data_IF_290694386042
#
_entry.id   IF_290694386042
#
_cell.length_a   1.000
_cell.length_b   1.000
_cell.length_c   1.000
_cell.angle_alpha   90.00
_cell.angle_beta   90.00
_cell.angle_gamma   90.00
#
_symmetry.space_group_name_H-M   'P 1'
#
loop_
_entity.id
_entity.type
_entity.pdbx_description
1 polymer ?
#
# COMPACT_ATOMS: atom_id res chain seq x y z
N UNK A 1 4.29 -21.56 8.76
CA UNK A 1 3.33 -21.07 8.21
C UNK A 1 4.14 -19.29 7.81
N UNK A 2 3.63 -19.05 6.84
CA UNK A 2 4.05 -17.91 5.93
C UNK A 2 3.66 -16.71 6.90
N UNK A 3 4.42 -15.79 6.95
CA UNK A 3 3.88 -14.22 7.89
C UNK A 3 2.72 -13.99 7.91
N UNK A 4 2.68 -14.14 6.45
CA UNK A 4 1.24 -12.64 6.52
C UNK A 4 0.09 -14.05 6.40
N UNK A 5 -0.04 -15.35 6.52
CA UNK A 5 -0.88 -16.17 7.22
C UNK A 5 -0.82 -16.18 8.75
N UNK A 6 0.27 -16.15 9.82
CA UNK A 6 0.30 -15.78 11.17
C UNK A 6 -0.57 -14.28 11.48
N UNK A 7 -0.08 -12.87 10.87
CA UNK A 7 -0.40 -11.63 10.93
C UNK A 7 -2.18 -11.58 10.93
N UNK A 8 -2.34 -12.69 10.00
CA UNK A 8 -4.00 -12.52 9.26
C UNK A 8 -5.04 -13.33 10.61
N UNK A 9 -4.22 -14.66 11.12
CA UNK A 9 -4.98 -14.90 11.97
C UNK A 9 -4.25 -14.34 13.58
N UNK A 10 -4.26 -13.71 13.17
CA UNK A 10 -3.44 -12.85 14.85
C UNK A 10 -4.45 -11.86 14.87
N UNK A 11 -4.68 -11.01 13.68
CA UNK A 11 -5.96 -10.19 13.21
C UNK A 11 -7.48 -10.49 13.51
N UNK A 12 -7.45 -12.13 12.92
CA UNK A 12 -9.09 -12.32 13.28
C UNK A 12 -9.23 -12.83 14.61
N UNK A 13 -7.83 -12.92 15.60
CA UNK A 13 -7.93 -13.50 16.93
C UNK A 13 -8.54 -12.28 17.77
N UNK A 14 -7.75 -11.06 17.32
CA UNK A 14 -7.99 -9.52 18.10
C UNK A 14 -9.48 -9.36 17.88
N UNK A 15 -10.18 -9.29 16.71
CA UNK A 15 -11.32 -8.93 16.13
C UNK A 15 -12.21 -9.40 17.27
N UNK A 16 -11.77 -11.09 17.49
CA UNK A 16 -12.94 -11.88 18.08
C UNK A 16 -12.87 -11.65 20.00
N UNK A 17 -11.64 -11.12 19.75
CA UNK A 17 -11.00 -11.37 21.32
C UNK A 17 -10.86 -10.01 22.23
N UNK A 18 -10.94 -8.88 21.37
CA UNK A 18 -10.91 -7.61 21.90
C UNK A 18 -11.81 -7.02 22.60
N UNK A 19 -13.33 -7.32 23.35
CA UNK A 19 -14.18 -7.22 23.87
C UNK A 19 -14.10 -7.67 25.08
N UNK A 20 -13.36 -8.98 25.58
CA UNK A 20 -13.05 -9.76 26.24
C UNK A 20 -11.87 -9.19 27.03
N UNK A 21 -10.89 -8.39 26.89
CA UNK A 21 -9.83 -8.25 27.58
C UNK A 21 -10.67 -6.80 28.50
N UNK A 22 -9.59 -7.22 29.66
CA UNK A 22 -10.13 -6.77 30.86
C UNK A 22 -8.78 -5.87 31.42
N UNK A 23 -7.62 -6.03 31.01
CA UNK A 23 -6.25 -5.37 31.17
C UNK A 23 -5.28 -5.31 30.28
N UNK A 24 -4.56 -4.08 30.97
CA UNK A 24 -3.04 -4.23 29.81
C UNK A 24 -2.65 -5.68 29.57
N UNK A 25 -2.11 -6.14 30.64
CA UNK A 25 -1.20 -7.39 30.80
C UNK A 25 -2.00 -8.47 30.29
N UNK A 26 -3.65 -9.04 30.18
CA UNK A 26 -4.36 -9.37 29.14
C UNK A 26 -3.87 -8.48 27.86
N UNK A 27 -4.02 -7.42 27.53
CA UNK A 27 -3.32 -7.39 25.75
C UNK A 27 -2.43 -7.53 25.58
N UNK A 28 -1.55 -7.40 26.40
CA UNK A 28 0.01 -7.75 26.64
C UNK A 28 0.03 -9.30 25.84
N UNK A 29 -0.02 -10.40 26.83
CA UNK A 29 0.07 -11.51 26.85
C UNK A 29 -0.99 -12.43 25.58
N UNK A 30 -2.62 -11.69 24.97
CA UNK A 30 -3.34 -12.16 24.22
C UNK A 30 -2.71 -11.43 22.44
N UNK A 31 -2.30 -10.36 22.88
CA UNK A 31 -2.16 -9.50 21.39
C UNK A 31 -0.91 -9.14 20.78
N UNK A 32 -0.19 -8.95 21.51
CA UNK A 32 1.34 -8.12 21.69
C UNK A 32 2.13 -9.39 21.60
N UNK A 33 2.51 -10.12 22.49
CA UNK A 33 3.32 -11.20 22.68
C UNK A 33 3.18 -11.96 21.45
N UNK A 34 2.19 -12.48 21.02
CA UNK A 34 1.46 -13.06 20.07
C UNK A 34 2.42 -12.39 18.13
N UNK A 35 2.41 -10.89 18.49
CA UNK A 35 2.74 -9.94 16.98
C UNK A 35 4.50 -10.31 17.45
N UNK A 36 4.93 -9.80 18.63
CA UNK A 36 6.37 -10.21 18.52
C UNK A 36 7.00 -11.61 18.12
N UNK A 37 6.16 -12.86 18.63
CA UNK A 37 6.40 -14.29 18.33
C UNK A 37 6.34 -13.93 16.61
N UNK A 38 5.27 -13.15 15.40
CA UNK A 38 4.80 -13.48 14.25
C UNK A 38 6.20 -12.91 13.74
N UNK A 39 6.87 -11.76 14.06
CA UNK A 39 7.68 -11.24 13.92
C UNK A 39 9.21 -12.00 14.00
N UNK A 40 8.80 -13.13 14.29
CA UNK A 40 10.02 -14.28 15.02
C UNK A 40 11.22 -14.39 15.78
N UNK A 41 10.56 -12.96 16.62
CA UNK A 41 11.21 -12.91 17.86
C UNK A 41 11.17 -13.53 18.85
N UNK A 42 11.98 -14.97 19.49
CA UNK A 42 11.71 -15.64 20.94
C UNK A 42 11.00 -14.55 22.06
N UNK A 43 9.89 -15.12 22.47
CA UNK A 43 9.55 -14.13 23.88
C UNK A 43 9.86 -15.22 25.21
N UNK A 44 10.27 -16.25 24.59
CA UNK A 44 10.85 -16.94 26.18
C UNK A 44 12.35 -17.17 26.30
N UNK A 45 13.29 -16.19 24.69
CA UNK A 45 14.43 -16.21 25.70
C UNK A 45 14.97 -14.92 25.66
N UNK A 46 15.34 -14.30 27.25
CA UNK A 46 15.74 -13.65 27.82
C UNK A 46 16.59 -12.51 27.79
N UNK A 47 17.38 -13.12 26.59
CA UNK A 47 18.13 -12.09 25.38
C UNK A 47 18.08 -12.09 24.63
N UNK A 48 16.45 -12.02 23.90
CA UNK A 48 16.10 -12.04 22.26
C UNK A 48 15.34 -10.31 23.23
N UNK A 49 14.52 -10.73 23.92
CA UNK A 49 13.26 -10.35 24.43
C UNK A 49 13.14 -9.90 25.57
N UNK A 50 13.51 -8.57 25.76
CA UNK A 50 13.98 -8.27 27.54
C UNK A 50 12.46 -7.49 27.99
N UNK A 51 11.62 -8.28 28.72
CA UNK A 51 10.36 -7.62 29.14
C UNK A 51 11.11 -6.00 30.49
N UNK A 52 9.67 -5.94 30.32
CA UNK A 52 10.48 -4.39 31.73
C UNK A 52 11.97 -4.25 32.00
N UNK A 53 12.51 -3.88 30.77
CA UNK A 53 13.66 -3.22 30.50
C UNK A 53 13.61 -1.88 30.99
N UNK A 54 14.83 -1.37 32.26
CA UNK A 54 14.86 -0.76 32.56
C UNK A 54 16.55 0.00 32.08
N UNK A 55 16.38 1.60 31.76
CA UNK A 55 17.58 2.52 31.36
C UNK A 55 17.85 3.07 32.74
N UNK A 56 19.13 2.92 32.96
CA UNK A 56 19.79 3.13 34.06
C UNK A 56 20.30 4.80 34.33
N UNK A 57 18.86 5.66 33.60
CA UNK A 57 19.30 6.99 33.30
C UNK A 57 19.35 7.99 34.10
N UNK A 58 18.50 7.94 35.37
CA UNK A 58 18.26 8.65 36.44
C UNK A 58 17.84 7.47 37.70
N UNK A 59 19.00 7.19 38.77
CA UNK A 59 18.59 6.70 40.29
C UNK A 59 17.08 7.14 40.70
N UNK A 60 15.93 7.68 40.35
CA UNK A 60 14.92 7.73 40.45
C UNK A 60 14.20 6.18 40.05
N UNK A 61 13.65 5.22 40.74
CA UNK A 61 12.84 4.22 40.32
C UNK A 61 11.67 5.02 39.78
N UNK A 62 11.06 4.32 38.83
CA UNK A 62 9.96 4.24 38.89
C UNK A 62 9.71 3.58 37.37
N UNK A 63 9.99 3.77 36.19
CA UNK A 63 9.42 3.50 34.75
C UNK A 63 10.39 3.03 34.02
N UNK A 64 9.43 1.65 33.28
CA UNK A 64 10.42 0.31 32.75
C UNK A 64 9.83 0.72 31.53
N UNK A 65 10.33 -0.01 30.12
CA UNK A 65 9.88 -0.26 29.07
C UNK A 65 9.39 -1.53 29.43
N UNK A 66 7.74 -1.77 28.31
CA UNK A 66 7.51 -3.02 28.38
C UNK A 66 7.70 -4.49 27.79
N UNK A 67 8.62 -3.85 26.45
CA UNK A 67 9.31 -5.21 25.92
C UNK A 67 10.46 -3.95 25.14
N UNK A 68 12.12 -4.90 25.32
CA UNK A 68 12.88 -4.07 24.28
C UNK A 68 12.92 -5.95 23.31
N UNK A 69 13.58 -5.33 22.44
CA UNK A 69 14.11 -6.26 21.34
C UNK A 69 15.67 -6.39 20.95
N UNK A 70 16.04 -7.11 20.83
CA UNK A 70 17.35 -7.32 21.36
C UNK A 70 18.15 -8.14 19.81
N UNK A 71 19.22 -7.48 19.53
CA UNK A 71 19.76 -7.78 18.12
C UNK A 71 21.30 -7.60 18.93
N UNK A 72 22.52 -8.79 18.64
CA UNK A 72 24.10 -8.62 19.00
C UNK A 72 24.04 -7.67 20.52
N UNK A 73 23.14 -8.40 21.71
CA UNK A 73 23.16 -7.62 22.96
C UNK A 73 22.77 -5.97 22.97
N UNK A 74 22.33 -5.73 22.42
CA UNK A 74 21.99 -4.31 21.84
C UNK A 74 20.21 -3.83 21.54
N UNK A 75 19.62 -3.43 22.30
CA UNK A 75 18.56 -2.90 21.54
C UNK A 75 18.50 -2.30 20.47
N UNK A 76 17.25 -2.57 19.14
CA UNK A 76 16.58 -2.69 18.64
C UNK A 76 15.08 -1.79 18.33
N UNK A 77 14.71 -2.51 18.93
CA UNK A 77 13.21 -2.07 18.96
C UNK A 77 12.68 -2.43 20.44
N UNK A 78 12.35 -0.81 20.71
CA UNK A 78 11.49 -0.42 22.53
C UNK A 78 10.19 -0.30 21.99
N UNK A 79 8.96 -1.31 22.81
CA UNK A 79 7.80 -1.59 22.69
C UNK A 79 7.12 -1.06 24.00
N UNK A 80 6.15 0.23 24.21
CA UNK A 80 5.17 0.57 25.13
C UNK A 80 4.23 0.24 24.37
N UNK A 81 3.40 -1.01 25.59
CA UNK A 81 2.21 -1.30 25.18
C UNK A 81 0.77 -0.46 26.15
N UNK A 82 0.12 -0.55 26.23
CA UNK A 82 -1.38 -0.21 26.51
C UNK A 82 -2.51 -0.97 26.66
N UNK A 83 -3.54 -1.02 26.86
CA UNK A 83 -4.80 -1.44 27.37
C UNK A 83 -5.51 -1.34 26.06
N UNK A 84 -6.03 -2.35 25.33
CA UNK A 84 -6.59 -2.48 24.02
C UNK A 84 -7.96 -1.65 23.46
N UNK A 85 -8.32 -0.87 24.72
CA UNK A 85 -9.14 -0.24 24.56
C UNK A 85 -8.71 1.28 24.22
N UNK A 86 -7.85 1.36 25.42
CA UNK A 86 -7.43 3.30 25.09
C UNK A 86 -6.65 3.59 23.95
N UNK A 87 -6.87 4.93 23.72
CA UNK A 87 -6.03 5.49 22.15
C UNK A 87 -4.42 6.08 22.61
N UNK A 88 -4.03 5.96 21.32
CA UNK A 88 -2.67 6.09 21.49
C UNK A 88 -2.08 7.56 21.30
N UNK A 89 -3.19 8.66 21.09
CA UNK A 89 -2.38 9.65 21.43
C UNK A 89 -2.04 10.57 22.73
N UNK A 90 -1.27 9.99 23.05
CA UNK A 90 -0.75 10.40 24.55
C UNK A 90 0.59 11.24 24.22
N UNK A 91 0.83 12.08 25.28
CA UNK A 91 2.04 12.89 25.77
C UNK A 91 2.64 12.86 26.48
N UNK A 92 3.94 12.95 26.43
CA UNK A 92 4.94 12.42 27.31
C UNK A 92 5.27 10.60 28.07
N UNK A 93 5.09 10.17 26.66
CA UNK A 93 5.39 8.37 26.62
C UNK A 93 6.48 8.08 27.52
N UNK A 94 6.55 6.86 28.07
CA UNK A 94 7.63 6.08 28.51
C UNK A 94 8.33 5.91 27.59
N UNK A 95 8.08 5.60 26.02
CA UNK A 95 8.93 5.52 24.86
C UNK A 95 9.66 6.69 24.71
N UNK A 96 9.35 7.56 24.65
CA UNK A 96 10.04 9.14 24.35
C UNK A 96 11.20 8.76 25.77
N UNK A 97 11.28 8.93 26.49
CA UNK A 97 12.24 9.02 27.35
C UNK A 97 12.95 7.90 27.30
N UNK A 98 12.83 6.47 27.38
CA UNK A 98 13.62 5.45 26.71
C UNK A 98 14.31 5.38 25.62
N UNK A 99 13.60 6.15 24.16
CA UNK A 99 13.87 6.13 23.11
C UNK A 99 15.27 6.68 23.49
N UNK A 100 15.62 8.00 23.45
CA UNK A 100 16.54 8.57 24.35
C UNK A 100 17.82 8.56 25.16
N UNK A 101 17.04 7.90 25.79
CA UNK A 101 17.66 6.52 26.75
C UNK A 101 19.05 5.56 26.49
N UNK A 102 18.29 5.12 25.19
CA UNK A 102 18.45 3.66 24.44
C UNK A 102 19.51 4.18 23.32
N UNK A 103 19.82 2.82 22.72
CA UNK A 103 20.04 2.80 21.22
C UNK A 103 19.53 2.25 20.41
N UNK A 104 18.58 2.10 20.49
CA UNK A 104 17.40 1.19 20.17
C UNK A 104 16.95 2.52 19.15
N UNK A 105 16.96 2.45 17.52
CA UNK A 105 16.51 2.95 16.17
C UNK A 105 15.18 3.06 15.96
N UNK A 106 14.15 2.33 16.76
CA UNK A 106 12.91 2.00 16.51
C UNK A 106 12.04 2.31 17.86
N UNK A 107 10.81 2.76 17.72
CA UNK A 107 10.01 2.57 19.63
C UNK A 107 8.77 2.13 18.40
N UNK A 108 8.16 1.62 19.59
CA UNK A 108 6.10 1.03 19.45
C UNK A 108 5.94 1.73 19.93
N UNK A 109 4.48 2.17 19.71
CA UNK A 109 3.85 2.13 21.28
C UNK A 109 2.34 1.54 20.21
N UNK A 110 1.84 0.63 20.96
CA UNK A 110 0.91 -0.11 20.45
C UNK A 110 -0.38 -0.63 22.15
N UNK A 111 -1.85 -0.87 21.37
CA UNK A 111 -2.65 -1.14 22.41
C UNK A 111 -3.05 -2.55 21.61
N UNK A 112 -1.83 -3.44 20.84
CA UNK A 112 -2.66 -4.85 20.45
C UNK A 112 -3.20 -5.01 19.15
N UNK A 113 -4.28 -4.02 18.77
CA UNK A 113 -4.82 -3.43 18.15
C UNK A 113 -4.03 -2.50 16.87
N UNK A 114 -3.62 -1.27 17.19
CA UNK A 114 -3.07 -0.29 16.49
C UNK A 114 -1.91 -0.43 16.99
N UNK A 115 -0.48 -0.64 15.80
CA UNK A 115 1.21 -0.43 16.07
C UNK A 115 1.72 0.93 15.35
N UNK A 116 1.95 1.83 16.21
CA UNK A 116 2.40 3.02 16.02
C UNK A 116 4.06 2.96 16.09
N UNK A 117 4.75 2.93 14.54
CA UNK A 117 6.31 2.75 14.67
C UNK A 117 6.98 4.18 14.37
N UNK A 118 7.86 4.33 15.42
CA UNK A 118 8.81 5.69 15.66
C UNK A 118 9.96 5.76 15.38
N UNK A 119 10.73 6.59 14.58
CA UNK A 119 12.29 6.52 14.73
C UNK A 119 12.78 7.84 14.69
N UNK A 120 13.99 8.15 14.90
CA UNK A 120 14.85 9.45 15.00
C UNK A 120 15.19 10.06 13.72
N UNK A 121 14.39 10.30 12.61
CA UNK A 121 14.99 10.62 11.43
C UNK A 121 15.11 12.28 11.97
N UNK A 122 14.15 12.94 12.62
CA UNK A 122 15.15 14.56 12.93
C UNK A 122 15.83 14.91 13.70
N UNK A 123 16.18 14.04 14.30
CA UNK A 123 17.08 14.20 15.18
C UNK A 123 17.87 13.13 15.84
N UNK A 124 19.09 12.80 15.58
CA UNK A 124 19.72 11.22 16.68
C UNK A 124 19.32 10.96 17.70
N UNK A 125 19.03 10.03 18.41
CA UNK A 125 18.47 9.43 19.58
C UNK A 125 17.19 10.12 20.16
N UNK A 126 16.48 11.20 19.18
CA UNK A 126 15.42 11.94 19.71
C UNK A 126 14.44 11.28 18.74
N UNK A 127 13.21 10.24 19.65
CA UNK A 127 12.05 9.86 18.66
C UNK A 127 11.46 10.61 17.91
N UNK A 128 10.93 10.62 16.75
CA UNK A 128 10.06 11.75 16.01
C UNK A 128 8.85 12.12 16.40
N UNK A 129 8.40 12.97 16.69
CA UNK A 129 6.70 13.18 17.32
C UNK A 129 5.88 12.45 16.51
N UNK A 130 5.53 12.30 15.21
CA UNK A 130 4.83 11.66 14.51
C UNK A 130 5.53 9.84 13.84
N UNK A 131 4.58 8.52 14.10
CA UNK A 131 5.16 7.62 13.60
C UNK A 131 5.14 8.02 12.04
N UNK A 132 6.22 6.96 11.90
CA UNK A 132 6.41 6.63 10.04
C UNK A 132 5.55 5.82 9.59
N UNK A 133 5.14 4.62 9.87
CA UNK A 133 4.08 4.03 10.29
C UNK A 133 3.40 3.75 11.37
N UNK A 134 1.81 3.49 10.89
CA UNK A 134 0.41 3.15 11.49
C UNK A 134 0.06 1.72 11.27
N UNK A 135 -0.25 0.49 11.58
CA UNK A 135 -0.86 -0.61 11.21
C UNK A 135 -2.04 -0.44 12.74
N UNK A 136 -2.95 -0.65 11.97
CA UNK A 136 -3.96 -1.34 12.75
C UNK A 136 -4.66 -2.76 12.30
N UNK A 137 -4.52 -3.59 13.00
CA UNK A 137 -5.08 -4.91 13.00
C UNK A 137 -6.26 -4.97 12.45
N UNK A 138 -7.33 -4.44 12.91
CA UNK A 138 -8.83 -4.63 11.74
C UNK A 138 -8.73 -3.88 10.86
N UNK A 139 -7.63 -3.35 10.13
CA UNK A 139 -8.04 -2.74 8.63
C UNK A 139 -6.66 -2.61 8.09
N UNK A 140 -6.26 -4.18 8.38
CA UNK A 140 -4.99 -4.45 7.73
C UNK A 140 -5.09 -4.86 6.24
N UNK A 141 -3.92 -3.72 5.46
CA UNK A 141 -4.14 -4.10 4.17
C UNK A 141 -2.53 -5.02 4.12
N UNK A 142 -2.14 -5.84 2.47
CA UNK A 142 -1.17 -6.22 2.27
C UNK A 142 0.11 -5.24 2.30
N UNK A 143 -0.18 -4.28 1.89
CA UNK A 143 0.81 -3.39 1.87
C UNK A 143 1.45 -3.13 3.31
N UNK A 144 0.50 -3.06 4.62
CA UNK A 144 0.79 -3.05 6.04
C UNK A 144 1.56 -4.02 6.68
N UNK A 145 1.44 -5.53 5.83
CA UNK A 145 1.55 -6.41 6.29
C UNK A 145 3.12 -6.27 5.47
N UNK A 146 3.44 -6.04 4.37
CA UNK A 146 4.82 -5.92 3.93
C UNK A 146 5.83 -5.06 4.79
N UNK A 147 5.35 -3.89 5.10
CA UNK A 147 5.80 -3.17 6.42
C UNK A 147 5.94 -3.22 7.00
N UNK A 148 5.26 -4.25 8.24
CA UNK A 148 5.93 -5.08 9.31
C UNK A 148 6.73 -6.58 9.03
N UNK A 149 6.73 -6.81 7.43
CA UNK A 149 7.50 -7.51 7.54
C UNK A 149 9.47 -7.73 7.59
N UNK A 150 9.39 -6.19 7.42
CA UNK A 150 10.94 -5.20 7.53
C UNK A 150 11.48 -5.95 9.04
N UNK A 151 10.42 -5.39 10.10
CA UNK A 151 10.37 -5.85 11.52
C UNK A 151 10.90 -7.36 11.90
N UNK A 152 10.65 -8.28 11.01
CA UNK A 152 10.81 -9.69 10.97
C UNK A 152 11.72 -10.20 11.16
N UNK A 153 12.72 -10.49 12.17
CA UNK A 153 14.06 -11.22 12.68
C UNK A 153 14.57 -11.52 11.03
N UNK A 154 14.16 -12.40 10.83
CA UNK A 154 14.99 -12.85 9.30
C UNK A 154 15.25 -11.94 7.93
N UNK A 155 14.52 -10.54 8.14
CA UNK A 155 14.69 -9.64 7.35
C UNK A 155 15.00 -8.22 7.76
N UNK A 156 15.04 -7.88 8.87
CA UNK A 156 15.23 -7.02 10.13
C UNK A 156 16.89 -6.37 9.37
N UNK A 157 16.82 -5.43 8.62
CA UNK A 157 17.49 -4.56 8.13
C UNK A 157 17.62 -3.12 8.88
N UNK A 158 18.33 -2.51 9.47
CA UNK A 158 18.15 -1.03 10.09
C UNK A 158 18.07 0.27 8.55
N UNK A 159 19.24 -0.03 8.10
CA UNK A 159 19.27 0.80 7.08
C UNK A 159 18.24 0.51 5.82
N UNK A 160 17.18 -0.78 5.83
CA UNK A 160 16.37 -0.88 5.12
C UNK A 160 15.02 -0.19 5.30
N UNK A 161 15.21 -0.38 7.00
CA UNK A 161 13.77 0.24 7.96
C UNK A 161 14.02 1.48 7.80
N UNK A 162 15.21 2.03 7.76
CA UNK A 162 15.10 3.64 8.53
C UNK A 162 15.11 4.29 6.65
N UNK A 163 15.57 3.80 5.50
CA UNK A 163 15.27 4.29 4.69
C UNK A 163 13.75 4.23 4.07
N UNK A 164 13.03 3.50 4.21
CA UNK A 164 11.60 3.48 4.32
C UNK A 164 11.09 4.49 5.08
N UNK A 165 11.55 4.14 6.06
CA UNK A 165 10.59 5.28 7.14
C UNK A 165 10.73 6.83 6.48
N UNK A 166 11.63 6.91 5.69
CA UNK A 166 12.12 8.26 5.55
C UNK A 166 10.73 8.49 4.77
N UNK A 167 11.04 7.45 3.45
CA UNK A 167 9.79 7.61 2.10
C UNK A 167 8.39 7.80 2.98
N UNK A 168 8.04 6.89 3.87
CA UNK A 168 6.41 6.99 4.52
C UNK A 168 6.70 8.15 4.91
N UNK A 169 7.44 8.59 5.94
CA UNK A 169 7.18 10.24 6.27
C UNK A 169 6.91 11.16 5.34
N UNK A 170 7.81 11.26 4.18
CA UNK A 170 7.88 12.17 3.41
C UNK A 170 6.92 12.20 2.48
N UNK A 171 6.13 10.99 1.70
CA UNK A 171 5.05 10.24 1.18
C UNK A 171 3.58 10.98 1.93
N UNK A 172 3.87 10.63 3.28
CA UNK A 172 2.45 11.52 4.01
C UNK A 172 2.09 12.52 4.56
N UNK A 173 3.54 13.43 4.76
CA UNK A 173 3.22 14.42 4.79
C UNK A 173 2.95 15.46 3.21
N UNK A 174 3.50 14.92 2.17
CA UNK A 174 3.27 15.33 0.31
C UNK A 174 1.66 14.93 0.24
N UNK A 175 1.04 13.69 0.75
CA UNK A 175 -0.47 13.90 0.52
C UNK A 175 -1.29 14.24 1.39
N UNK A 176 -0.95 14.43 2.94
CA UNK A 176 -1.27 15.89 3.74
C UNK A 176 -1.41 17.45 2.89
N UNK A 177 -0.38 17.26 2.47
CA UNK A 177 -0.35 19.11 1.87
C UNK A 177 -1.12 18.81 0.83
N UNK A 178 -0.97 18.13 -0.47
CA UNK A 178 -1.83 17.95 -1.13
C UNK A 178 -3.58 18.19 -1.21
N UNK A 179 -3.64 16.96 -0.31
CA UNK A 179 -5.66 16.86 0.43
C UNK A 179 -5.60 18.22 0.54
N UNK A 180 -4.64 19.28 1.23
CA UNK A 180 -4.93 20.51 1.99
C UNK A 180 -5.09 21.65 0.85
N UNK A 181 -4.00 21.25 -0.19
CA UNK A 181 -4.37 22.50 -1.60
C UNK A 181 -5.18 22.44 -2.51
N UNK A 182 -5.74 20.63 -2.18
CA UNK A 182 -7.04 20.59 -3.46
C UNK A 182 -8.49 21.10 -2.71
N UNK A 183 -8.54 21.04 -1.50
CA UNK A 183 -9.36 21.78 -0.49
C UNK A 183 -9.42 23.08 -0.64
N UNK A 184 -8.42 23.66 -0.20
CA UNK A 184 -8.01 24.92 -0.04
C UNK A 184 -6.73 25.16 -0.84
N UNK A 185 -6.73 25.99 -1.53
CA UNK A 185 -5.36 26.05 -2.68
C UNK A 185 -5.02 27.51 -1.72
N UNK A 186 -3.69 27.19 -1.55
CA UNK A 186 -2.56 28.43 -1.10
C UNK A 186 -2.34 29.36 -2.25
N UNK A 187 -1.83 30.85 -2.05
CA UNK A 187 -2.02 31.64 -3.33
C UNK A 187 -0.42 31.08 -3.72
N UNK A 188 0.18 30.35 -3.22
CA UNK A 188 1.84 29.91 -4.06
C UNK A 188 1.64 28.52 -4.52
N UNK A 189 0.50 27.83 -4.40
CA UNK A 189 0.05 26.62 -5.32
C UNK A 189 -0.99 27.20 -6.55
N UNK A 190 -1.46 28.64 -6.56
CA UNK A 190 -2.51 28.94 -7.46
C UNK A 190 -1.50 29.52 -8.17
N UNK A 191 -0.41 30.24 -7.75
CA UNK A 191 1.04 30.86 -8.67
C UNK A 191 1.23 29.60 -9.56
N UNK A 192 1.23 28.59 -9.02
CA UNK A 192 2.37 27.46 -10.11
C UNK A 192 1.37 27.34 -11.33
N UNK A 193 0.08 27.13 -10.99
CA UNK A 193 -0.56 27.17 -12.42
C UNK A 193 -1.16 28.56 -13.08
N UNK A 194 -1.06 29.41 -12.32
CA UNK A 194 -1.28 31.00 -13.48
C UNK A 194 -0.02 31.17 -13.76
N UNK A 195 1.05 31.11 -13.58
CA UNK A 195 2.53 31.38 -14.16
C UNK A 195 2.50 30.42 -15.55
N UNK A 196 1.61 29.26 -15.69
CA UNK A 196 1.38 28.54 -16.80
C UNK A 196 0.25 28.77 -17.93
N UNK A 197 -1.24 28.97 -16.90
CA UNK A 197 -1.94 29.25 -18.10
C UNK A 197 -2.31 30.84 -18.36
N UNK A 198 -1.78 31.96 -17.56
CA UNK A 198 -1.79 33.10 -17.95
C UNK A 198 -0.56 33.48 -18.81
N UNK A 199 -1.04 33.91 -19.93
CA UNK A 199 -0.29 34.12 -20.99
C UNK A 199 0.25 35.62 -21.15
N UNK A 200 -0.57 36.28 -20.56
CA UNK A 200 -1.01 37.32 -20.38
C UNK A 200 -0.49 38.70 -19.30
N UNK A 201 1.07 38.73 -18.58
CA UNK A 201 1.51 39.83 -17.91
C UNK A 201 1.86 39.17 -16.82
N UNK A 202 2.39 39.86 -15.52
CA UNK A 202 2.93 39.35 -14.71
C UNK A 202 1.42 38.49 -13.45
N UNK A 203 2.03 37.92 -12.93
CA UNK A 203 1.66 37.16 -11.58
C UNK A 203 1.34 37.69 -10.33
N UNK A 204 0.04 38.70 -10.41
CA UNK A 204 -0.03 40.00 -9.38
C UNK A 204 -0.99 39.77 -8.38
N UNK A 205 -1.14 39.73 -7.55
CA UNK A 205 -2.30 38.85 -6.31
C UNK A 205 -3.59 39.15 -6.83
N UNK A 206 -3.89 40.09 -7.37
CA UNK A 206 -5.31 39.96 -8.30
C UNK A 206 -5.60 38.54 -9.43
N UNK A 207 -4.25 38.48 -10.23
CA UNK A 207 -4.66 37.50 -10.94
C UNK A 207 -4.43 36.24 -9.75
N UNK A 208 -3.82 36.18 -8.79
CA UNK A 208 -3.84 34.73 -8.06
C UNK A 208 -5.50 34.86 -7.43
N UNK A 209 -5.84 36.19 -6.81
CA UNK A 209 -7.66 35.88 -6.40
C UNK A 209 -8.53 35.72 -7.54
N UNK A 210 -8.02 35.63 -8.66
CA UNK A 210 -9.05 35.69 -9.80
C UNK A 210 -8.73 33.93 -10.02
N UNK A 211 -7.75 33.32 -10.21
CA UNK A 211 -7.28 31.66 -10.78
C UNK A 211 -7.86 31.01 -8.97
N UNK A 212 -7.46 31.44 -8.01
CA UNK A 212 -7.72 30.65 -7.13
C UNK A 212 -9.05 29.94 -6.97
N UNK A 213 -10.48 30.57 -7.34
CA UNK A 213 -11.50 30.03 -7.42
C UNK A 213 -11.80 29.20 -9.03
N UNK A 214 -10.75 29.34 -9.79
CA UNK A 214 -10.78 28.47 -11.31
C UNK A 214 -9.93 27.27 -10.43
N UNK A 215 -8.82 27.09 -10.06
CA UNK A 215 -8.04 26.19 -9.33
C UNK A 215 -8.61 25.24 -8.63
N UNK A 216 -9.26 25.74 -7.57
CA UNK A 216 -10.58 24.61 -6.45
C UNK A 216 -10.80 23.94 -7.59
N UNK A 217 -12.17 24.52 -8.79
CA UNK A 217 -12.96 24.49 -9.32
C UNK A 217 -12.69 23.40 -10.27
N UNK A 218 -11.55 23.65 -11.19
CA UNK A 218 -10.96 22.40 -12.16
C UNK A 218 -10.44 21.62 -11.17
N UNK A 219 -9.97 21.58 -10.36
CA UNK A 219 -9.63 20.21 -9.43
C UNK A 219 -10.73 19.35 -9.11
N UNK A 220 -11.67 19.86 -8.51
CA UNK A 220 -13.02 19.38 -8.09
C UNK A 220 -13.39 18.75 -9.34
N UNK A 221 -13.40 19.39 -10.37
CA UNK A 221 -14.53 19.12 -11.79
C UNK A 221 -13.24 17.98 -12.29
N UNK A 222 -12.12 18.11 -12.32
CA UNK A 222 -11.11 16.84 -12.87
C UNK A 222 -11.42 15.61 -11.41
N UNK A 223 -11.55 15.50 -10.54
CA UNK A 223 -11.87 14.56 -9.45
C UNK A 223 -13.30 14.36 -9.83
N UNK A 224 -14.58 15.11 -9.94
CA UNK A 224 -15.98 14.38 -10.76
C UNK A 224 -15.77 13.73 -11.74
N UNK A 225 -15.36 14.00 -12.62
CA UNK A 225 -14.98 13.82 -13.92
C UNK A 225 -14.42 12.46 -13.85
N UNK A 226 -12.98 11.53 -12.92
CA UNK A 226 -12.37 10.73 -12.71
C UNK A 226 -13.44 10.22 -12.43
N UNK A 227 -14.35 10.87 -10.72
CA UNK A 227 -15.32 9.97 -10.35
C UNK A 227 -16.63 9.58 -11.36
N UNK A 228 -16.69 10.64 -12.30
CA UNK A 228 -18.18 9.89 -13.39
C UNK A 228 -17.99 9.17 -14.50
N UNK A 229 -16.59 9.30 -14.91
CA UNK A 229 -16.10 8.14 -16.33
C UNK A 229 -15.99 6.83 -15.32
N UNK A 230 -15.13 7.06 -14.04
CA UNK A 230 -15.64 5.53 -13.48
C UNK A 230 -17.38 4.83 -13.12
N UNK A 231 -18.22 5.86 -13.14
CA UNK A 231 -19.48 5.79 -12.73
C UNK A 231 -20.27 5.31 -13.65
N UNK A 232 -19.58 5.95 -15.32
CA UNK A 232 -20.36 5.66 -16.83
C UNK A 232 -19.72 4.70 -16.94
N UNK A 233 -18.39 4.23 -16.80
CA UNK A 233 -17.58 2.56 -17.40
C UNK A 233 -18.14 1.63 -16.64
N UNK A 234 -18.77 1.81 -15.14
CA UNK A 234 -19.37 0.78 -14.60
C UNK A 234 -20.79 0.92 -14.72
N UNK A 235 -21.56 1.76 -15.81
CA UNK A 235 -23.07 1.43 -16.05
C UNK A 235 -22.92 0.68 -17.44
N UNK A 236 -22.32 0.97 -18.56
CA UNK A 236 -21.80 0.25 -19.37
C UNK A 236 -21.89 -1.12 -19.79
N UNK A 237 -21.17 -1.32 -18.22
CA UNK A 237 -20.55 -2.59 -18.37
C UNK A 237 -22.10 -3.59 -17.71
N UNK A 238 -23.38 -3.34 -17.43
CA UNK A 238 -23.73 -3.84 -16.50
C UNK A 238 -25.23 -3.83 -17.65
N UNK A 239 -25.50 -3.65 -18.86
CA UNK A 239 -25.85 -3.86 -19.75
C UNK A 239 -25.57 -4.43 -20.92
N UNK A 240 -25.78 -5.88 -20.68
CA UNK A 240 -25.68 -6.63 -22.20
C UNK A 240 -26.38 -7.68 -21.22
N UNK A 241 -27.99 -8.25 -20.71
CA UNK A 241 -28.85 -8.92 -20.81
C UNK A 241 -30.44 -8.66 -20.89
N UNK A 242 -31.12 -9.30 -21.39
CA UNK A 242 -32.18 -8.85 -22.31
C UNK A 242 -32.70 -7.71 -23.05
N UNK A 243 -33.39 -8.04 -24.03
CA UNK A 243 -33.98 -7.18 -24.72
C UNK A 243 -35.76 -7.77 -24.97
N UNK A 244 -36.65 -7.15 -25.56
CA UNK A 244 -37.54 -5.84 -24.97
C UNK A 244 -38.68 -5.64 -24.97
N UNK A 245 -39.60 -5.24 -24.35
CA UNK A 245 -40.88 -5.33 -24.56
C UNK A 245 -41.29 -3.16 -24.20
N UNK A 246 -42.30 -3.12 -25.18
CA UNK A 246 -43.02 -1.16 -25.34
C UNK A 246 -43.84 -1.20 -24.46
N UNK A 247 -44.45 -0.33 -23.86
CA UNK A 247 -45.11 0.70 -24.19
C UNK A 247 -45.50 1.59 -22.90
N UNK A 248 -45.60 3.02 -23.36
CA UNK A 248 -46.12 4.41 -22.42
C UNK A 248 -47.34 4.28 -21.23
N UNK A 249 -47.34 5.01 -20.46
CA UNK A 249 -46.91 6.18 -20.78
C UNK A 249 -46.69 7.25 -19.20
N UNK A 250 -46.61 8.72 -19.19
CA UNK A 250 -46.37 9.26 -18.11
C UNK A 250 -47.25 9.09 -16.67
N UNK A 251 -46.02 9.75 -16.07
CA UNK A 251 -46.44 10.95 -14.82
C UNK A 251 -45.30 11.27 -14.04
N UNK A 252 -44.95 12.22 -13.47
CA UNK A 252 -44.01 12.78 -12.88
C UNK A 252 -43.82 12.63 -10.99
N UNK A 253 -42.97 13.19 -10.66
CA UNK A 253 -42.26 13.55 -9.37
C UNK A 253 -41.73 13.23 -8.23
N UNK A 254 -40.42 13.44 -8.40
CA UNK A 254 -39.36 13.57 -6.95
C UNK A 254 -39.44 12.63 -5.70
N UNK A 255 -37.95 12.85 -5.50
CA UNK A 255 -37.23 12.51 -3.98
C UNK A 255 -36.63 11.00 -3.83
N UNK A 256 -35.33 11.04 -3.02
CA UNK A 256 -34.39 10.77 -2.24
C UNK A 256 -34.24 9.58 -2.12
N UNK A 257 -32.88 9.54 -2.14
CA UNK A 257 -31.85 8.80 -1.23
C UNK A 257 -31.62 7.15 -1.42
N UNK A 258 -30.25 6.94 -1.27
CA UNK A 258 -29.75 5.94 -0.41
C UNK A 258 -29.78 4.47 -0.59
N UNK A 259 -28.49 3.97 -1.48
CA UNK A 259 -27.90 2.69 -0.66
C UNK A 259 -26.74 2.79 -2.00
N UNK A 260 -25.25 2.67 -1.43
CA UNK A 260 -24.30 2.93 -2.25
C UNK A 260 -23.59 1.52 -2.20
N UNK A 261 -23.23 0.80 -3.11
CA UNK A 261 -22.53 -0.55 -3.74
C UNK A 261 -21.13 0.03 -4.43
N UNK A 262 -19.93 -0.38 -3.83
CA UNK A 262 -18.77 0.45 -4.10
C UNK A 262 -18.37 -0.25 -5.01
N UNK A 263 -18.20 0.63 -6.44
CA UNK A 263 -17.31 -0.03 -7.90
C UNK A 263 -16.15 0.77 -8.00
N UNK A 264 -15.05 0.04 -8.64
CA UNK A 264 -13.68 0.34 -8.39
C UNK A 264 -13.23 0.89 -9.76
N UNK A 265 -11.65 1.80 -9.51
CA UNK A 265 -11.44 3.09 -10.56
C UNK A 265 -11.34 2.45 -11.58
N UNK A 266 -11.16 3.67 -12.38
CA UNK A 266 -11.73 3.78 -13.78
C UNK A 266 -10.03 3.14 -14.52
N UNK A 267 -10.19 2.52 -15.81
CA UNK A 267 -8.69 1.61 -15.88
C UNK A 267 -8.02 0.47 -15.04
N UNK A 268 -8.52 0.10 -13.94
CA UNK A 268 -8.14 -0.66 -13.09
C UNK A 268 -9.97 -1.72 -13.00
N UNK A 269 -9.62 -2.81 -13.59
CA UNK A 269 -10.29 -3.59 -14.34
C UNK A 269 -10.79 -5.13 -12.93
N UNK A 270 -9.34 -5.29 -12.20
CA UNK A 270 -9.46 -5.65 -10.87
C UNK A 270 -8.69 -5.23 -9.91
N UNK A 271 -9.17 -4.92 -8.63
CA UNK A 271 -8.58 -4.55 -7.94
C UNK A 271 -8.64 -5.20 -6.57
N UNK A 272 -7.50 -6.29 -5.83
CA UNK A 272 -7.55 -6.60 -5.50
C UNK A 272 -7.21 -5.78 -4.12
N UNK A 273 -8.43 -5.85 -2.67
CA UNK A 273 -8.33 -4.83 -1.89
C UNK A 273 -7.24 -5.75 -1.05
N UNK A 274 -6.67 -6.68 -1.04
CA UNK A 274 -5.85 -7.68 -0.22
C UNK A 274 -4.83 -7.67 -0.77
N UNK A 275 -3.96 -7.35 -2.07
CA UNK A 275 -2.99 -6.91 -2.24
C UNK A 275 -2.32 -5.79 -2.61
N UNK A 276 -3.35 -5.03 -2.98
CA UNK A 276 -2.81 -4.01 -3.44
C UNK A 276 -2.44 -3.96 -5.21
N UNK A 277 -2.88 -5.25 -5.80
CA UNK A 277 -2.36 -4.84 -7.19
C UNK A 277 -3.31 -4.68 -7.74
N UNK A 278 -3.24 -3.62 -8.71
CA UNK A 278 -4.28 -2.94 -9.40
C UNK A 278 -4.19 -2.95 -10.81
N UNK A 279 -4.88 -4.16 -11.26
CA UNK A 279 -4.92 -4.91 -12.78
C UNK A 279 -5.55 -3.54 -13.48
N UNK A 280 -4.41 -3.00 -14.37
CA UNK A 280 -5.07 -1.78 -15.26
C UNK A 280 -5.50 -2.29 -16.79
N UNK A 281 -6.52 -1.98 -17.31
CA UNK A 281 -7.15 -1.94 -18.74
C UNK A 281 -6.15 -1.93 -19.81
N UNK A 282 -4.93 -1.44 -19.48
CA UNK A 282 -3.49 -0.80 -20.22
C UNK A 282 -2.81 -2.24 -20.44
N UNK A 283 -2.84 -3.42 -18.85
CA UNK A 283 -1.95 -4.53 -18.80
C UNK A 283 -3.11 -5.52 -19.47
N UNK A 284 -4.54 -5.27 -19.19
CA UNK A 284 -5.41 -6.16 -20.09
C UNK A 284 -5.46 -6.20 -21.47
N UNK A 285 -5.26 -4.66 -22.06
CA UNK A 285 -5.49 -4.71 -23.48
C UNK A 285 -3.61 -5.35 -24.09
N UNK A 286 -2.78 -5.39 -23.21
CA UNK A 286 -1.34 -5.70 -23.55
C UNK A 286 -1.61 -7.26 -23.38
N UNK A 287 -2.21 -7.54 -22.68
CA UNK A 287 -2.77 -9.15 -22.53
C UNK A 287 -3.57 -9.79 -23.39
N UNK A 288 -4.51 -9.34 -23.83
CA UNK A 288 -5.02 -9.51 -25.27
C UNK A 288 -4.64 -9.38 -26.61
N UNK A 289 -3.84 -8.30 -26.57
CA UNK A 289 -2.67 -8.27 -27.85
C UNK A 289 -1.11 -9.68 -27.59
N UNK A 290 -1.12 -10.01 -26.82
CA UNK A 290 -0.44 -11.14 -26.79
C UNK A 290 -0.91 -12.64 -26.71
N UNK A 291 -2.46 -13.04 -26.29
CA UNK A 291 -3.44 -13.60 -26.17
C UNK A 291 -3.70 -13.88 -28.13
N UNK A 292 -4.13 -12.37 -28.62
CA UNK A 292 -4.55 -12.48 -30.12
C UNK A 292 -3.20 -12.87 -30.85
N UNK A 293 -1.51 -12.51 -30.58
CA UNK A 293 -0.74 -13.33 -31.50
C UNK A 293 -0.34 -14.64 -31.00
N UNK A 294 -0.86 -14.99 -30.22
CA UNK A 294 -0.37 -16.62 -29.78
C UNK A 294 -1.83 -17.87 -29.90
N UNK A 295 -2.88 -17.11 -30.42
CA UNK A 295 -3.73 -17.91 -30.45
C UNK A 295 -3.75 -18.75 -31.68
N UNK A 296 -2.77 -18.39 -32.23
CA UNK A 296 -2.50 -19.42 -33.42
C UNK A 296 -2.00 -20.57 -33.45
N UNK A 297 -1.11 -20.75 -32.47
CA UNK A 297 -0.51 -21.33 -31.79
C UNK A 297 -0.67 -22.08 -30.59
N UNK A 298 -1.45 -22.01 -29.75
CA UNK A 298 -2.48 -22.57 -28.66
C UNK A 298 -3.62 -21.81 -28.65
N UNK A 299 -4.75 -22.71 -27.48
CA UNK A 299 -6.10 -22.69 -26.92
C UNK A 299 -5.84 -21.11 -26.38
N UNK A 300 -6.53 -20.41 -26.84
CA UNK A 300 -6.37 -19.11 -25.75
C UNK A 300 -6.75 -19.51 -24.15
N UNK A 301 -7.71 -20.19 -23.99
CA UNK A 301 -7.85 -20.41 -22.67
C UNK A 301 -6.94 -20.84 -21.34
N UNK A 302 -5.83 -22.08 -22.25
CA UNK A 302 -4.66 -21.85 -21.72
C UNK A 302 -4.02 -20.55 -21.70
N UNK A 303 -4.09 -19.41 -21.91
CA UNK A 303 -3.15 -18.68 -22.39
C UNK A 303 -3.79 -17.42 -20.55
N UNK A 304 -2.87 -17.74 -19.83
CA UNK A 304 -3.96 -16.95 -18.62
C UNK A 304 -2.71 -16.18 -17.90
N UNK A 305 -3.04 -15.05 -17.00
CA UNK A 305 -1.95 -13.91 -16.49
C UNK A 305 -2.21 -14.19 -15.09
N UNK A 306 -1.62 -13.10 -14.32
CA UNK A 306 -1.11 -13.29 -12.97
C UNK A 306 -0.68 -11.78 -13.16
N UNK A 307 -1.21 -11.24 -12.16
CA UNK A 307 -0.76 -9.56 -11.78
C UNK A 307 -0.03 -9.53 -10.51
N UNK A 308 1.05 -9.12 -10.76
CA UNK A 308 2.10 -8.32 -9.40
C UNK A 308 2.17 -6.83 -9.27
N UNK A 309 2.53 -6.17 -8.18
CA UNK A 309 2.42 -5.26 -8.00
C UNK A 309 3.92 -4.02 -9.12
N UNK A 310 4.84 -5.27 -9.43
CA UNK A 310 5.94 -4.41 -10.42
C UNK A 310 5.23 -4.54 -12.01
N UNK A 311 4.92 -5.82 -11.98
CA UNK A 311 4.90 -6.50 -13.64
C UNK A 311 3.61 -6.84 -13.86
N UNK A 312 2.88 -7.29 -14.93
CA UNK A 312 1.77 -8.35 -14.84
C UNK A 312 2.63 -9.43 -16.05
N UNK A 313 2.34 -10.67 -15.47
CA UNK A 313 2.94 -11.89 -15.94
C UNK A 313 1.42 -12.46 -16.81
N UNK A 314 2.20 -12.82 -18.35
CA UNK A 314 1.42 -13.86 -18.97
C UNK A 314 1.81 -15.06 -18.85
N UNK A 315 1.23 -16.63 -18.44
CA UNK A 315 1.61 -17.78 -18.42
C UNK A 315 0.73 -18.76 -19.00
N UNK A 316 1.39 -19.63 -18.97
CA UNK A 316 0.69 -20.80 -19.66
C UNK A 316 -0.07 -21.82 -18.51
N UNK A 317 -1.34 -22.30 -18.91
CA UNK A 317 -2.07 -23.57 -17.71
C UNK A 317 -1.93 -23.18 -16.61
N UNK A 318 -1.71 -21.13 -16.15
CA UNK A 318 -1.71 -21.10 -14.65
C UNK A 318 -0.20 -21.19 -14.06
N UNK A 319 0.39 -22.29 -14.73
CA UNK A 319 1.95 -21.87 -14.04
C UNK A 319 2.39 -21.07 -13.36
N UNK A 320 3.38 -21.17 -12.66
CA UNK A 320 4.64 -20.21 -11.43
C UNK A 320 5.59 -20.25 -12.05
N UNK A 321 5.58 -21.73 -13.22
CA UNK A 321 7.20 -21.63 -13.51
C UNK A 321 7.59 -21.34 -14.96
N UNK A 322 6.57 -21.55 -15.39
CA UNK A 322 6.75 -21.24 -16.90
C UNK A 322 5.54 -20.31 -17.83
N UNK A 323 5.87 -19.04 -17.90
CA UNK A 323 5.72 -17.83 -18.46
C UNK A 323 6.26 -17.65 -19.19
N UNK A 324 4.87 -16.79 -20.13
CA UNK A 324 4.85 -16.52 -21.87
C UNK A 324 6.16 -15.26 -21.73
N UNK A 325 5.19 -14.24 -20.65
CA UNK A 325 5.93 -12.56 -21.14
C UNK A 325 5.48 -12.15 -19.50
N UNK A 326 6.22 -10.88 -19.29
CA UNK A 326 6.56 -10.09 -18.35
C UNK A 326 6.21 -9.24 -19.02
N UNK A 327 4.99 -8.33 -18.69
CA UNK A 327 4.82 -6.98 -18.80
C UNK A 327 4.54 -6.00 -17.67
N UNK A 328 5.40 -4.98 -17.67
CA UNK A 328 5.69 -3.45 -17.25
C UNK A 328 5.03 -2.29 -17.52
N UNK A 329 4.14 -1.68 -17.01
CA UNK A 329 3.90 -0.43 -17.60
C UNK A 329 4.05 0.55 -16.49
N UNK A 330 5.08 1.58 -16.85
CA UNK A 330 5.29 2.50 -15.83
C UNK A 330 4.70 3.73 -16.56
N UNK A 331 4.67 4.88 -15.79
CA UNK A 331 4.48 6.14 -16.30
C UNK A 331 5.72 6.82 -16.91
N UNK A 332 6.91 6.13 -16.87
CA UNK A 332 7.77 6.63 -17.47
C UNK A 332 8.54 5.57 -18.32
N UNK A 333 8.46 4.50 -18.04
CA UNK A 333 9.11 3.16 -19.35
C UNK A 333 7.99 2.15 -18.77
N UNK A 334 7.75 1.90 -20.59
CA UNK A 334 6.87 0.72 -20.64
C UNK A 334 8.11 -0.44 -21.60
N UNK A 335 7.49 -1.81 -21.45
CA UNK A 335 8.86 -2.95 -21.20
C UNK A 335 8.20 -4.05 -21.73
N UNK A 336 8.72 -5.24 -21.95
CA UNK A 336 8.26 -6.46 -22.39
C UNK A 336 9.29 -7.49 -22.41
N UNK A 337 9.24 -8.25 -20.82
CA UNK A 337 10.18 -9.32 -20.79
C UNK A 337 9.85 -10.93 -21.28
N UNK A 338 10.94 -11.19 -22.16
CA UNK A 338 10.98 -12.34 -22.71
C UNK A 338 11.65 -13.00 -22.12
N UNK A 339 11.27 -14.76 -21.02
CA UNK A 339 12.14 -15.59 -20.62
C UNK A 339 13.54 -15.65 -21.21
N UNK A 340 14.83 -15.92 -20.57
CA UNK A 340 16.20 -16.27 -21.43
C UNK A 340 16.41 -17.21 -20.35
N UNK A 341 17.71 -18.41 -20.33
CA UNK A 341 18.31 -19.46 -19.91
C UNK A 341 17.34 -19.94 -18.91
N UNK A 342 16.29 -21.02 -19.40
CA UNK A 342 15.54 -21.88 -18.82
C UNK A 342 14.63 -21.13 -17.67
N UNK A 343 14.12 -19.77 -17.58
CA UNK A 343 13.51 -18.80 -16.89
C UNK A 343 14.75 -18.33 -15.63
N UNK A 344 15.69 -18.44 -15.55
CA UNK A 344 16.33 -18.05 -14.47
C UNK A 344 16.70 -16.26 -14.93
N UNK A 345 16.79 -15.64 -16.20
CA UNK A 345 17.09 -14.60 -16.79
C UNK A 345 15.93 -14.14 -17.47
N UNK A 346 15.57 -12.85 -17.68
CA UNK A 346 14.85 -12.78 -18.90
C UNK A 346 15.50 -11.02 -19.63
N UNK A 347 14.79 -11.04 -20.87
CA UNK A 347 15.71 -9.77 -22.00
C UNK A 347 14.17 -8.52 -21.61
N UNK A 348 14.85 -7.83 -21.09
CA UNK A 348 13.88 -6.45 -21.12
C UNK A 348 13.82 -5.52 -22.51
N UNK A 349 12.49 -5.46 -23.25
CA UNK A 349 12.48 -4.92 -24.68
C UNK A 349 11.59 -3.32 -24.00
N UNK A 350 12.59 -2.86 -24.21
CA UNK A 350 11.60 -1.25 -24.36
C UNK A 350 10.32 -0.92 -25.51
N UNK A 351 8.84 -0.96 -24.74
CA UNK A 351 7.84 -0.20 -25.84
C UNK A 351 7.70 0.74 -25.52
N UNK A 352 7.07 2.01 -26.41
CA UNK A 352 6.72 3.40 -26.54
C UNK A 352 5.07 3.06 -25.93
N UNK A 353 4.35 2.06 -26.52
CA UNK A 353 3.13 1.63 -26.87
C UNK A 353 2.62 -0.07 -26.67
N UNK A 354 1.83 0.15 -26.14
CA UNK A 354 1.09 -1.47 -25.80
C UNK A 354 1.04 -1.85 -27.47
N UNK A 355 0.75 -1.33 -28.38
CA UNK A 355 0.90 -1.98 -30.40
C UNK A 355 2.32 -2.43 -30.56
N UNK A 356 3.47 -1.79 -29.63
CA UNK A 356 4.46 -2.20 -30.20
C UNK A 356 5.19 -3.91 -29.28
N UNK A 357 3.76 -4.16 -29.24
CA UNK A 357 3.67 -5.80 -28.60
C UNK A 357 4.21 -7.15 -29.76
N UNK A 358 3.20 -6.04 -31.37
CA UNK A 358 3.05 -6.91 -32.07
C UNK A 358 4.46 -7.07 -33.12
N UNK A 359 5.51 -6.27 -32.95
CA UNK A 359 6.98 -6.22 -33.53
C UNK A 359 7.61 -7.55 -32.79
N UNK A 360 7.12 -7.89 -31.52
CA UNK A 360 7.98 -8.67 -30.64
C UNK A 360 7.17 -10.28 -31.20
N UNK A 361 6.20 -10.45 -32.04
CA UNK A 361 5.15 -11.30 -31.66
C UNK A 361 5.90 -12.62 -32.22
N UNK A 362 7.63 -12.94 -33.35
CA UNK A 362 8.18 -14.29 -33.00
C UNK A 362 8.97 -14.03 -31.90
N UNK A 363 9.42 -13.40 -31.40
CA UNK A 363 9.67 -13.75 -29.45
C UNK A 363 8.90 -14.46 -28.90
N UNK A 364 7.37 -14.24 -28.99
CA UNK A 364 6.46 -14.76 -27.84
C UNK A 364 5.72 -15.49 -28.31
N UNK A 365 6.30 -16.30 -29.54
CA UNK A 365 5.75 -17.44 -30.14
C UNK A 365 7.47 -18.91 -30.09
N UNK A 366 8.62 -17.82 -29.94
CA UNK A 366 9.72 -19.06 -29.32
C UNK A 366 9.49 -18.92 -27.65
N UNK A 367 9.07 -18.32 -27.00
CA UNK A 367 8.43 -18.32 -25.58
C UNK A 367 7.24 -19.09 -25.22
N UNK A 368 6.53 -19.55 -25.49
CA UNK A 368 5.18 -20.17 -25.98
C UNK A 368 5.94 -21.49 -26.21
N UNK A 369 6.77 -21.65 -27.29
CA UNK A 369 7.22 -22.98 -27.37
C UNK A 369 8.32 -24.02 -26.15
N UNK A 370 8.23 -22.99 -25.52
CA UNK A 370 9.80 -23.01 -24.46
C UNK A 370 8.79 -23.46 -23.68
N UNK A 371 7.55 -22.88 -22.82
CA UNK A 371 6.50 -22.75 -21.37
C UNK A 371 5.66 -24.66 -21.95
N UNK A 372 5.53 -24.99 -23.57
CA UNK A 372 4.70 -26.30 -24.06
C UNK A 372 5.52 -27.47 -23.73
N UNK A 373 7.21 -27.36 -23.68
CA UNK A 373 7.64 -28.21 -23.76
C UNK A 373 8.45 -29.03 -22.62
N UNK A 374 7.76 -27.72 -21.13
CA UNK A 374 8.23 -28.23 -19.94
C UNK A 374 6.84 -28.65 -19.59
#
# INVERSE_FOLDING_TARGET
MDFKDQILQLAERIQKQKDSIATEEATKTAFIMPMIAALGYDVFNPFEVIPELDCDLIKKKGEKIDYAIMKDESPIILIECKHCKQDLNLHDTQLQKYFVASKARFGVLTNGIEYRFYTDLEKINIMDEKPFLIVDMLELSDADIEQLKKFHKSYYNEEDVLSTANELKYTTEIKSILNNEFSSPTPEFVRFFARQAYTSGQITSKVIDMFTPLVKKSISSIINDIISDRLNTAIKNGEQTSDPLQMSDNTSINTSTENTEEKLPDGVVYMDKESGVVTTQEELDAYNIVRSILRKSVDVTRITYRDYKSYFVVNLDNSQWFWICRISIGARKKQIGIPLDNYKSCEWLQIDSIDDIFKYAGKLEESLKMAIRE
#
